data_IF_440030722733
#
_entry.id   IF_440030722733
#
_cell.length_a   1.000
_cell.length_b   1.000
_cell.length_c   1.000
_cell.angle_alpha   90.00
_cell.angle_beta   90.00
_cell.angle_gamma   90.00
#
_symmetry.space_group_name_H-M   'P 1'
#
loop_
_entity.id
_entity.type
_entity.pdbx_description
1 polymer ?
#
# COMPACT_ATOMS: atom_id res chain seq x y z
N UNK A 1 -13.82 -13.87 -16.14
CA UNK A 1 -12.88 -13.15 -15.71
C UNK A 1 -13.08 -12.83 -14.03
N UNK A 2 -11.89 -13.29 -13.65
CA UNK A 2 -12.22 -13.04 -12.16
C UNK A 2 -11.90 -11.83 -11.37
N UNK A 3 -12.88 -10.59 -10.54
CA UNK A 3 -12.59 -9.66 -9.73
C UNK A 3 -11.83 -9.60 -8.93
N UNK A 4 -10.45 -8.83 -8.75
CA UNK A 4 -10.11 -9.25 -7.18
C UNK A 4 -10.64 -7.59 -6.55
N UNK A 5 -11.83 -8.35 -5.78
CA UNK A 5 -12.09 -7.35 -4.83
C UNK A 5 -11.52 -7.26 -3.31
N UNK A 6 -11.12 -6.19 -3.38
CA UNK A 6 -10.74 -5.56 -2.35
C UNK A 6 -11.12 -5.40 -1.50
N UNK A 7 -12.28 -5.36 -0.82
CA UNK A 7 -13.36 -5.37 0.19
C UNK A 7 -13.38 -6.87 0.45
N UNK A 8 -13.26 -8.22 -0.56
CA UNK A 8 -13.36 -9.50 -0.05
C UNK A 8 -12.38 -10.10 0.71
N UNK A 9 -10.79 -9.62 -0.16
CA UNK A 9 -9.52 -10.00 0.36
C UNK A 9 -9.28 -9.09 1.72
N UNK A 10 -9.40 -7.70 1.55
CA UNK A 10 -9.03 -7.04 3.15
C UNK A 10 -10.12 -7.09 4.28
N UNK A 11 -11.19 -8.04 4.18
CA UNK A 11 -12.33 -7.85 5.00
C UNK A 11 -11.77 -9.58 5.92
N UNK A 12 -10.59 -10.70 4.50
CA UNK A 12 -10.39 -11.87 5.53
C UNK A 12 -8.95 -11.20 6.77
N UNK A 13 -8.03 -10.49 5.80
CA UNK A 13 -7.27 -9.68 6.58
C UNK A 13 -7.97 -9.43 7.55
N UNK A 14 -8.77 -8.55 7.69
CA UNK A 14 -9.27 -8.01 9.22
C UNK A 14 -9.48 -9.19 9.99
N UNK A 15 -10.59 -9.74 9.49
CA UNK A 15 -11.00 -11.15 10.44
C UNK A 15 -9.96 -11.34 11.04
N UNK A 16 -8.97 -11.96 10.61
CA UNK A 16 -8.02 -12.42 11.24
C UNK A 16 -6.87 -11.71 12.05
N UNK A 17 -7.34 -10.56 11.90
CA UNK A 17 -6.40 -9.40 13.03
C UNK A 17 -6.94 -9.62 14.29
N UNK A 18 -8.32 -8.93 13.93
CA UNK A 18 -9.52 -9.27 14.79
C UNK A 18 -9.46 -10.17 15.85
N UNK A 19 -9.30 -11.48 15.50
CA UNK A 19 -9.16 -12.67 16.13
C UNK A 19 -7.78 -12.49 16.85
N UNK A 20 -6.79 -12.34 16.16
CA UNK A 20 -5.70 -12.39 16.79
C UNK A 20 -5.95 -11.06 17.84
N UNK A 21 -6.13 -9.91 17.68
CA UNK A 21 -6.06 -8.70 18.54
C UNK A 21 -6.87 -9.04 20.20
N UNK A 22 -8.01 -9.80 19.98
CA UNK A 22 -9.50 -10.61 20.79
C UNK A 22 -8.47 -11.80 21.46
N UNK A 23 -7.70 -12.51 20.93
CA UNK A 23 -6.80 -13.46 21.90
C UNK A 23 -5.73 -13.27 22.89
N UNK A 24 -5.30 -11.87 22.51
CA UNK A 24 -3.86 -10.62 23.30
C UNK A 24 -4.95 -10.39 24.42
N UNK A 25 -5.75 -9.57 23.85
CA UNK A 25 -7.00 -8.84 25.23
C UNK A 25 -7.28 -10.19 26.31
N UNK A 26 -7.78 -11.31 25.64
CA UNK A 26 -8.02 -12.31 26.85
C UNK A 26 -7.39 -12.82 27.59
N UNK A 27 -5.85 -12.81 26.43
CA UNK A 27 -4.56 -12.98 28.01
C UNK A 27 -4.31 -12.00 28.60
N UNK A 28 -4.84 -10.91 28.79
CA UNK A 28 -4.52 -9.18 29.21
C UNK A 28 -3.36 -8.75 28.96
N UNK A 29 -3.20 -8.93 27.13
CA UNK A 29 -2.24 -7.95 26.85
C UNK A 29 -3.06 -7.01 26.42
N UNK A 30 -2.32 -6.36 26.07
CA UNK A 30 -2.72 -4.50 25.54
C UNK A 30 -3.04 -4.95 23.73
N UNK A 31 -3.83 -3.93 23.47
CA UNK A 31 -4.06 -4.16 21.69
C UNK A 31 -2.80 -3.74 20.89
N UNK A 32 -2.75 -4.16 20.09
CA UNK A 32 -2.15 -3.40 18.52
C UNK A 32 -1.89 -1.75 18.83
N UNK A 33 -1.29 -0.93 18.79
CA UNK A 33 -1.52 0.42 18.10
C UNK A 33 -0.58 1.47 17.32
N UNK A 34 -1.42 1.87 16.72
CA UNK A 34 -1.08 3.06 15.39
C UNK A 34 -1.02 4.29 15.61
N UNK A 35 0.13 5.34 15.48
CA UNK A 35 0.04 6.27 15.79
C UNK A 35 0.00 6.99 14.24
N UNK A 36 -1.14 7.93 13.81
CA UNK A 36 -0.72 8.09 12.79
C UNK A 36 -0.60 9.89 12.65
N UNK A 37 0.29 10.48 11.66
CA UNK A 37 0.33 11.91 11.78
C UNK A 37 0.10 12.31 10.24
N UNK A 38 -1.09 13.78 10.49
CA UNK A 38 -1.73 14.31 9.58
C UNK A 38 -0.92 16.04 9.54
N UNK A 39 -0.40 16.10 8.38
CA UNK A 39 -0.14 17.13 8.59
C UNK A 39 -1.05 18.59 7.05
N UNK A 40 -2.07 19.63 7.70
CA UNK A 40 -2.50 20.33 7.11
C UNK A 40 -3.93 19.25 6.96
N UNK A 41 -4.86 20.00 6.02
CA UNK A 41 -6.43 19.69 5.55
C UNK A 41 -6.23 19.14 4.50
N UNK A 42 -5.50 18.51 3.01
CA UNK A 42 -5.80 17.97 2.30
C UNK A 42 -6.77 16.94 2.26
N UNK A 43 -7.84 16.75 1.54
CA UNK A 43 -9.07 16.14 1.76
C UNK A 43 -8.95 14.50 1.12
N UNK A 44 -7.95 14.25 0.05
CA UNK A 44 -7.48 12.84 0.07
C UNK A 44 -7.21 12.18 1.11
N UNK A 45 -5.95 12.99 2.07
CA UNK A 45 -5.04 12.77 2.97
C UNK A 45 -6.19 12.50 3.99
N UNK A 46 -7.06 13.29 4.37
CA UNK A 46 -8.21 13.49 5.54
C UNK A 46 -8.80 11.94 5.38
N UNK A 47 -9.61 11.47 4.13
CA UNK A 47 -10.20 10.78 3.79
C UNK A 47 -9.64 9.12 4.08
N UNK A 48 -8.16 9.06 3.47
CA UNK A 48 -7.47 8.55 3.86
C UNK A 48 -6.73 8.24 5.28
N UNK A 49 -6.68 8.93 6.15
CA UNK A 49 -6.83 8.82 7.52
C UNK A 49 -7.87 8.19 8.37
N UNK A 50 -8.68 8.95 7.91
CA UNK A 50 -10.18 8.54 8.58
C UNK A 50 -10.74 7.42 8.38
N UNK A 51 -9.95 6.57 7.20
CA UNK A 51 -10.34 5.28 6.78
C UNK A 51 -9.21 4.22 7.35
N UNK A 52 -8.15 4.72 7.80
CA UNK A 52 -6.66 4.28 8.46
C UNK A 52 -7.69 3.65 10.15
N UNK A 53 -8.04 5.04 10.72
CA UNK A 53 -8.66 4.76 11.91
C UNK A 53 -9.82 4.04 12.49
N UNK A 54 -10.52 4.38 11.34
CA UNK A 54 -11.83 3.43 11.64
C UNK A 54 -11.55 2.07 10.98
N UNK A 55 -10.40 1.38 10.54
CA UNK A 55 -10.10 0.28 10.08
C UNK A 55 -9.39 -0.32 11.32
N UNK A 56 -8.24 0.36 12.35
CA UNK A 56 -7.90 -0.09 13.15
C UNK A 56 -8.72 -0.35 14.54
N UNK A 57 -10.04 0.51 14.34
CA UNK A 57 -11.19 -0.09 15.11
C UNK A 57 -11.85 -1.40 15.06
N UNK A 58 -11.92 -1.10 13.75
CA UNK A 58 -12.83 -2.87 13.11
C UNK A 58 -11.49 -4.22 13.69
N UNK A 59 -10.56 -3.34 13.64
CA UNK A 59 -9.52 -5.07 14.47
C UNK A 59 -8.98 -4.77 15.66
N UNK A 60 -10.14 -3.85 16.02
CA UNK A 60 -9.65 -3.80 17.97
C UNK A 60 -7.93 -3.53 18.30
N UNK A 61 -7.77 -2.76 17.07
CA UNK A 61 -5.93 -1.75 17.32
C UNK A 61 -6.34 -0.97 18.24
N UNK A 62 -6.18 -0.11 18.98
CA UNK A 62 -5.27 1.00 19.26
C UNK A 62 -4.67 2.43 18.19
N UNK A 63 -5.82 3.04 18.49
CA UNK A 63 -4.86 4.35 17.34
C UNK A 63 -5.12 6.01 17.86
N UNK A 64 -3.62 6.51 17.46
CA UNK A 64 -3.69 7.81 17.88
C UNK A 64 -3.77 8.71 16.42
N UNK A 65 -3.98 9.29 16.53
CA UNK A 65 -4.54 10.53 15.42
C UNK A 65 -4.00 11.61 15.59
N UNK A 66 -2.32 12.43 15.36
CA UNK A 66 -1.66 14.00 15.14
C UNK A 66 -2.26 14.60 14.14
N UNK A 67 -2.96 15.76 14.54
CA UNK A 67 -2.96 16.84 13.33
C UNK A 67 -2.30 18.06 13.63
N UNK A 68 -1.23 18.07 12.79
CA UNK A 68 -0.40 19.46 12.45
C UNK A 68 -0.99 20.49 11.14
N UNK A 69 -0.86 21.70 11.75
CA UNK A 69 -1.19 22.47 10.90
C UNK A 69 -0.66 22.49 9.72
N UNK A 70 -0.77 22.96 8.26
CA UNK A 70 -0.33 23.05 7.35
C UNK A 70 1.03 24.19 7.14
N UNK A 71 1.25 24.76 8.58
CA UNK A 71 2.27 25.75 8.09
C UNK A 71 3.35 25.02 8.95
N UNK A 72 3.14 24.19 9.46
CA UNK A 72 4.26 23.36 11.09
C UNK A 72 5.38 23.48 10.77
N UNK A 73 6.45 23.86 11.50
CA UNK A 73 7.54 23.73 10.74
C UNK A 73 7.89 22.53 10.69
N UNK A 74 8.63 22.08 10.46
CA UNK A 74 9.92 20.35 10.05
C UNK A 74 9.83 20.04 11.38
N UNK A 75 10.95 20.85 11.98
CA UNK A 75 11.19 20.82 13.75
C UNK A 75 10.07 20.15 14.13
N UNK A 76 9.07 20.57 14.44
CA UNK A 76 8.01 20.50 15.44
C UNK A 76 7.24 18.96 15.12
N UNK A 77 7.54 18.78 13.62
CA UNK A 77 6.54 17.48 13.22
C UNK A 77 7.72 16.46 13.43
N UNK A 78 9.04 16.75 13.31
CA UNK A 78 10.05 15.83 13.67
C UNK A 78 9.95 15.57 15.36
N UNK A 79 10.02 16.53 15.94
CA UNK A 79 10.09 16.21 17.35
C UNK A 79 8.87 15.36 18.18
N UNK A 80 7.94 15.29 17.36
CA UNK A 80 6.73 14.68 17.27
C UNK A 80 6.81 13.46 17.36
N UNK A 81 7.58 13.14 15.58
CA UNK A 81 8.16 11.92 15.21
C UNK A 81 8.81 10.93 16.20
N UNK A 82 9.68 12.04 17.11
CA UNK A 82 10.34 11.27 18.15
C UNK A 82 9.89 10.76 19.64
N UNK A 83 8.95 11.74 19.83
CA UNK A 83 7.98 11.48 20.93
C UNK A 83 7.70 9.93 20.66
N UNK A 84 6.61 10.14 19.69
CA UNK A 84 5.98 8.58 19.51
C UNK A 84 7.33 7.48 19.09
N UNK A 85 8.10 7.68 18.46
CA UNK A 85 9.60 6.34 18.57
C UNK A 85 9.76 6.08 19.63
N UNK A 86 9.73 7.02 21.14
CA UNK A 86 10.38 7.09 22.54
C UNK A 86 8.98 6.53 22.90
N UNK A 87 7.70 6.69 22.91
CA UNK A 87 6.38 6.22 22.82
C UNK A 87 6.67 4.43 23.10
N UNK A 88 6.10 3.59 24.57
CA UNK A 88 6.24 2.14 24.41
C UNK A 88 5.06 1.62 23.99
N UNK A 89 3.73 2.56 24.36
CA UNK A 89 2.84 1.89 24.05
C UNK A 89 2.68 1.98 22.64
N UNK A 90 3.10 2.44 21.80
CA UNK A 90 3.06 3.03 20.26
C UNK A 90 3.86 1.60 19.57
N UNK A 91 3.18 0.90 18.53
CA UNK A 91 4.02 -0.31 17.86
C UNK A 91 4.27 0.36 16.13
N UNK A 92 3.43 1.28 15.73
CA UNK A 92 3.79 1.89 14.33
C UNK A 92 3.38 3.33 14.11
N UNK A 93 4.27 3.85 13.50
CA UNK A 93 4.17 5.46 13.38
C UNK A 93 4.35 5.25 11.52
N UNK A 94 3.37 6.34 11.10
CA UNK A 94 3.02 6.35 9.46
C UNK A 94 3.15 8.57 9.80
N UNK A 95 3.57 8.64 8.81
CA UNK A 95 3.22 9.68 8.65
C UNK A 95 2.72 9.97 7.40
N UNK A 96 1.26 10.80 7.17
CA UNK A 96 0.58 11.05 5.96
C UNK A 96 1.07 11.72 4.61
N UNK A 97 1.57 10.67 3.94
CA UNK A 97 2.16 11.96 2.34
C UNK A 97 0.91 12.36 1.33
N UNK A 98 0.97 13.26 0.45
CA UNK A 98 2.34 13.99 0.40
C UNK A 98 2.39 15.12 1.63
N UNK A 99 3.39 15.72 1.98
CA UNK A 99 4.15 16.49 3.06
C UNK A 99 3.99 18.12 2.57
N UNK A 100 3.90 19.13 3.10
CA UNK A 100 3.61 20.39 2.46
C UNK A 100 5.35 20.55 2.20
N UNK A 101 5.30 21.26 0.99
CA UNK A 101 6.52 21.55 0.48
C UNK A 101 8.02 22.15 1.23
N UNK A 102 7.66 22.45 2.31
CA UNK A 102 8.83 23.28 3.18
C UNK A 102 9.47 22.11 4.12
N UNK A 103 8.60 20.97 3.99
CA UNK A 103 8.88 19.84 5.16
C UNK A 103 9.88 18.65 3.93
N UNK A 104 10.80 18.41 4.57
CA UNK A 104 11.66 17.41 3.79
C UNK A 104 11.06 15.76 4.10
N UNK A 105 10.46 15.31 3.06
CA UNK A 105 9.74 13.86 3.10
C UNK A 105 10.66 13.13 3.35
N UNK A 106 11.97 13.27 3.03
CA UNK A 106 13.00 11.73 3.13
C UNK A 106 13.73 11.88 3.90
N UNK A 107 13.47 12.99 5.37
CA UNK A 107 14.19 13.83 6.20
C UNK A 107 13.07 12.92 7.75
N UNK A 108 12.00 13.30 7.27
CA UNK A 108 10.53 12.45 8.26
C UNK A 108 10.65 10.96 8.22
N UNK A 109 10.77 10.70 6.77
CA UNK A 109 10.74 9.30 6.90
C UNK A 109 12.09 8.13 7.41
N UNK A 110 12.82 8.95 7.44
CA UNK A 110 14.55 8.70 8.10
C UNK A 110 14.57 8.79 9.76
N UNK A 111 13.60 9.71 10.24
CA UNK A 111 13.39 10.13 12.04
C UNK A 111 12.49 9.06 12.45
N UNK A 112 11.59 8.57 11.22
CA UNK A 112 10.88 6.90 12.26
C UNK A 112 11.75 6.48 12.26
N UNK A 113 11.54 5.49 13.77
CA UNK A 113 12.01 4.54 14.02
C UNK A 113 12.08 3.02 13.26
N UNK A 114 12.99 2.59 12.15
CA UNK A 114 12.47 1.65 12.29
C UNK A 114 12.01 -0.01 11.77
N UNK A 115 11.91 -0.47 13.26
CA UNK A 115 11.12 -1.19 13.95
C UNK A 115 10.12 -0.16 13.90
N UNK A 116 9.20 0.92 13.90
CA UNK A 116 8.01 1.65 13.95
C UNK A 116 7.46 1.94 12.60
N UNK A 117 8.38 1.75 11.66
CA UNK A 117 8.15 1.99 10.27
C UNK A 117 7.16 1.59 9.52
N UNK A 118 5.85 1.11 10.03
CA UNK A 118 4.46 0.13 9.49
C UNK A 118 4.43 0.61 7.99
N UNK A 119 4.77 1.72 7.15
CA UNK A 119 4.26 1.99 5.91
C UNK A 119 5.65 1.18 5.10
N UNK A 120 6.74 0.60 5.93
CA UNK A 120 7.71 0.12 5.09
C UNK A 120 8.58 1.47 4.47
N UNK A 121 8.93 2.48 4.42
CA UNK A 121 9.39 3.59 3.81
C UNK A 121 10.59 3.97 3.94
N UNK A 122 10.88 3.27 4.94
CA UNK A 122 12.33 3.42 5.97
C UNK A 122 13.25 2.87 5.06
N UNK A 123 14.51 3.75 4.77
CA UNK A 123 15.76 3.00 4.02
C UNK A 123 16.12 1.47 4.54
N UNK A 124 16.29 1.50 5.86
CA UNK A 124 16.65 0.40 6.68
C UNK A 124 15.59 -0.98 6.06
N UNK A 125 14.48 -0.38 6.19
CA UNK A 125 13.81 -1.72 6.05
C UNK A 125 13.80 -2.20 4.28
N UNK A 126 13.42 -0.65 3.46
CA UNK A 126 13.99 -1.11 2.09
C UNK A 126 14.92 -1.86 1.61
N UNK A 127 16.13 -1.44 2.63
CA UNK A 127 17.41 -2.50 2.14
C UNK A 127 16.85 -4.08 2.73
N UNK A 128 16.35 -4.15 3.97
CA UNK A 128 16.29 -5.44 4.21
C UNK A 128 15.30 -6.29 3.37
N UNK A 129 14.31 -5.95 3.39
CA UNK A 129 13.44 -6.20 1.70
C UNK A 129 14.09 -6.77 0.72
N UNK A 130 14.92 -5.66 0.10
CA UNK A 130 16.01 -5.81 -1.35
C UNK A 130 17.10 -7.09 -1.07
N UNK A 131 17.03 -7.29 0.39
CA UNK A 131 18.29 -8.58 0.75
C UNK A 131 17.41 -9.79 1.17
N UNK A 132 15.90 -9.93 1.26
CA UNK A 132 14.96 -11.01 1.65
C UNK A 132 15.07 -11.43 3.07
N UNK A 133 15.41 -10.06 4.00
CA UNK A 133 15.41 -10.41 5.61
C UNK A 133 13.96 -9.96 5.80
N UNK A 134 13.55 -10.58 7.02
CA UNK A 134 12.43 -10.12 7.95
C UNK A 134 12.33 -8.38 8.26
N UNK A 135 11.39 -7.90 7.78
CA UNK A 135 11.19 -6.25 7.64
C UNK A 135 9.64 -5.82 7.55
N UNK A 136 9.42 -4.78 7.70
CA UNK A 136 8.13 -4.66 6.75
C UNK A 136 8.24 -3.81 6.09
N UNK A 137 6.93 -4.80 4.57
CA UNK A 137 7.24 -4.43 3.28
C UNK A 137 5.85 -3.18 3.31
N UNK A 138 6.61 -2.58 2.03
CA UNK A 138 5.54 -1.14 1.98
C UNK A 138 4.27 -1.47 1.92
N UNK A 139 3.22 -0.96 2.37
CA UNK A 139 1.71 -0.91 2.77
C UNK A 139 1.16 -1.50 1.73
N UNK A 140 1.21 -0.57 0.20
CA UNK A 140 0.59 -0.93 -1.20
C UNK A 140 0.84 -1.90 -1.49
N UNK A 141 2.23 -2.28 -1.63
CA UNK A 141 2.90 -3.69 -2.54
C UNK A 141 2.37 -5.13 -1.33
N UNK A 142 2.89 -4.80 -0.13
CA UNK A 142 2.07 -5.71 0.82
C UNK A 142 0.86 -6.37 0.79
N UNK A 143 -0.14 -5.00 0.58
CA UNK A 143 -1.73 -5.27 0.16
C UNK A 143 -1.85 -6.27 -1.13
N UNK A 144 -1.46 -5.97 -2.33
CA UNK A 144 -1.10 -6.24 -3.59
C UNK A 144 -0.71 -8.08 -3.23
N UNK A 145 0.51 -7.99 -2.38
CA UNK A 145 0.56 -9.93 -2.28
C UNK A 145 -0.73 -10.38 -1.81
N UNK A 146 -1.10 -9.87 -0.35
CA UNK A 146 -1.80 -10.32 0.31
C UNK A 146 -3.30 -10.66 -0.92
N UNK A 147 -3.38 -10.14 -1.66
CA UNK A 147 -4.48 -10.29 -2.95
C UNK A 147 -4.27 -11.44 -3.46
N UNK A 148 -3.27 -11.04 -4.20
CA UNK A 148 -2.86 -12.33 -5.39
C UNK A 148 -2.87 -13.52 -4.31
N UNK A 149 -2.67 -13.75 -2.69
CA UNK A 149 -2.41 -14.68 -2.04
C UNK A 149 -3.94 -15.02 -1.66
N UNK A 150 -4.61 -14.36 -1.52
CA UNK A 150 -6.33 -14.72 -1.38
C UNK A 150 -7.11 -15.23 -2.90
N UNK A 151 -6.72 -14.54 -4.02
CA UNK A 151 -7.63 -15.16 -4.74
C UNK A 151 -6.76 -16.41 -5.77
N UNK A 152 -5.74 -17.14 -5.26
CA UNK A 152 -4.92 -17.79 -5.79
C UNK A 152 -4.06 -17.53 -7.10
N UNK A 153 -3.91 -16.31 -7.26
CA UNK A 153 -3.41 -16.05 -8.49
C UNK A 153 -1.70 -16.46 -8.62
N UNK A 154 -1.51 -17.41 -9.54
CA UNK A 154 -0.20 -18.21 -10.04
C UNK A 154 0.19 -17.08 -10.33
N UNK A 155 2.13 -16.94 -9.84
CA UNK A 155 3.23 -15.86 -9.83
C UNK A 155 4.28 -16.14 -10.44
N UNK A 156 4.14 -17.69 -9.50
CA UNK A 156 5.69 -18.67 -9.87
C UNK A 156 6.23 -18.94 -11.44
N UNK A 157 7.15 -18.27 -12.28
CA UNK A 157 7.59 -18.54 -13.52
C UNK A 157 6.51 -17.60 -14.18
N UNK A 158 6.16 -16.62 -14.12
CA UNK A 158 5.24 -15.97 -14.89
C UNK A 158 5.89 -14.80 -15.64
N UNK A 159 6.00 -14.40 -15.97
CA UNK A 159 6.35 -12.48 -16.68
C UNK A 159 5.69 -11.53 -16.34
N UNK A 160 5.80 -10.60 -15.07
CA UNK A 160 5.54 -9.80 -14.88
C UNK A 160 5.90 -7.79 -15.54
N UNK A 161 5.51 -7.42 -15.67
CA UNK A 161 5.52 -6.11 -15.83
C UNK A 161 5.04 -4.81 -14.55
N UNK A 162 5.97 -4.00 -14.10
CA UNK A 162 5.55 -3.19 -13.08
C UNK A 162 6.20 -1.56 -13.79
N UNK A 163 4.53 -1.21 -14.11
CA UNK A 163 4.63 0.18 -14.70
C UNK A 163 5.05 1.05 -13.66
N UNK A 164 5.65 2.14 -13.83
CA UNK A 164 5.77 3.10 -12.65
C UNK A 164 6.93 2.51 -11.29
N UNK A 165 7.81 3.53 -10.99
CA UNK A 165 9.32 3.38 -10.25
C UNK A 165 9.03 4.26 -9.38
N UNK A 166 8.14 4.62 -8.32
CA UNK A 166 8.21 4.95 -7.28
C UNK A 166 8.83 4.07 -6.22
N UNK A 167 9.10 5.01 -5.01
CA UNK A 167 9.93 4.30 -4.05
C UNK A 167 8.89 3.48 -2.67
N UNK A 168 7.56 4.12 -3.08
CA UNK A 168 6.78 3.26 -2.51
C UNK A 168 5.58 2.36 -2.86
N UNK A 169 5.40 1.97 -4.51
CA UNK A 169 5.20 1.27 -5.28
C UNK A 169 5.93 0.67 -5.68
N UNK A 170 6.04 1.41 -7.09
CA UNK A 170 6.71 0.42 -8.09
C UNK A 170 7.91 -0.35 -8.27
N UNK A 171 9.16 0.06 -7.61
CA UNK A 171 10.22 -0.71 -6.62
C UNK A 171 9.95 -1.66 -5.73
N UNK A 172 9.48 -1.29 -4.59
CA UNK A 172 9.29 -2.72 -4.10
C UNK A 172 8.44 -3.36 -4.13
N UNK A 173 7.43 -3.02 -5.42
CA UNK A 173 6.70 -4.05 -5.91
C UNK A 173 7.57 -5.08 -6.93
N UNK A 174 8.18 -4.26 -7.58
CA UNK A 174 9.30 -5.05 -8.67
C UNK A 174 10.14 -6.39 -8.16
N UNK A 175 10.82 -6.08 -6.60
CA UNK A 175 11.24 -6.76 -5.94
C UNK A 175 10.55 -8.34 -5.21
N UNK A 176 9.41 -7.86 -4.74
CA UNK A 176 8.74 -9.03 -3.98
C UNK A 176 8.00 -9.53 -4.84
N UNK A 177 7.52 -9.05 -6.13
CA UNK A 177 7.79 -10.08 -7.72
C UNK A 177 8.59 -11.20 -7.89
N UNK A 178 9.74 -10.62 -7.96
CA UNK A 178 11.02 -11.05 -8.10
C UNK A 178 11.76 -12.14 -7.19
N UNK A 179 11.18 -12.08 -5.87
CA UNK A 179 11.59 -12.47 -4.49
C UNK A 179 11.06 -13.83 -4.31
N UNK A 180 12.02 -14.92 -3.89
CA UNK A 180 11.81 -16.40 -3.47
C UNK A 180 10.53 -16.07 -2.33
N UNK A 181 9.74 -16.18 -2.79
CA UNK A 181 8.00 -16.25 -2.07
C UNK A 181 7.31 -16.84 -2.34
N UNK A 182 6.22 -17.42 -2.45
CA UNK A 182 4.96 -17.80 -2.61
C UNK A 182 3.60 -17.08 -3.57
N UNK A 183 4.00 -15.37 -3.58
CA UNK A 183 3.64 -14.85 -4.55
C UNK A 183 4.33 -14.32 -5.03
N UNK A 184 5.66 -14.81 -5.51
CA UNK A 184 6.71 -13.99 -6.30
C UNK A 184 7.73 -14.87 -6.84
N UNK A 185 8.51 -14.96 -7.31
CA UNK A 185 9.47 -15.99 -8.60
C UNK A 185 8.67 -15.80 -9.79
N UNK A 186 8.45 -14.49 -9.83
CA UNK A 186 8.25 -13.67 -11.49
C UNK A 186 9.70 -13.24 -12.25
N UNK A 187 9.46 -13.40 -13.69
CA UNK A 187 10.72 -13.16 -14.04
C UNK A 187 10.31 -11.10 -14.41
N UNK A 188 10.58 -10.19 -13.40
CA UNK A 188 10.05 -8.84 -13.47
C UNK A 188 10.61 -7.73 -14.52
N UNK A 189 9.76 -7.57 -15.30
CA UNK A 189 10.23 -5.61 -16.29
C UNK A 189 10.04 -4.64 -15.14
N UNK A 190 10.93 -4.11 -15.16
CA UNK A 190 10.35 -2.52 -14.27
C UNK A 190 10.43 -1.47 -15.40
N UNK A 191 8.84 -0.72 -15.92
CA UNK A 191 8.85 0.36 -17.00
C UNK A 191 8.77 1.77 -16.24
N UNK A 192 9.10 2.37 -17.27
CA UNK A 192 8.86 4.12 -16.50
C UNK A 192 9.14 4.97 -17.63
N UNK A 193 8.64 6.10 -17.60
CA UNK A 193 8.83 7.25 -18.54
C UNK A 193 9.58 7.26 -19.51
N UNK A 194 11.03 6.49 -19.33
CA UNK A 194 11.76 6.84 -20.77
C UNK A 194 11.76 4.91 -21.23
N UNK A 195 10.91 4.34 -20.80
CA UNK A 195 10.87 2.78 -21.69
C UNK A 195 10.58 2.88 -22.90
N UNK A 196 11.20 2.65 -23.77
CA UNK A 196 11.18 2.20 -24.95
C UNK A 196 10.22 1.07 -25.51
N UNK A 197 9.25 0.95 -26.20
CA UNK A 197 8.34 -0.09 -26.64
C UNK A 197 7.62 -1.23 -25.87
N UNK A 198 6.77 -0.06 -24.83
CA UNK A 198 6.19 -0.24 -23.53
C UNK A 198 4.90 -1.00 -23.64
N UNK A 199 4.31 -0.84 -25.01
CA UNK A 199 3.38 -1.93 -25.64
C UNK A 199 3.85 -3.49 -25.88
N UNK A 200 4.81 -3.33 -26.05
CA UNK A 200 5.33 -4.86 -26.53
C UNK A 200 5.70 -5.56 -25.56
N UNK A 201 6.05 -4.90 -24.14
CA UNK A 201 6.60 -5.53 -23.18
C UNK A 201 5.22 -6.21 -22.47
N UNK A 202 4.24 -5.18 -22.50
CA UNK A 202 2.98 -5.33 -21.67
C UNK A 202 2.58 -6.44 -22.33
N UNK A 203 2.06 -6.93 -23.71
CA UNK A 203 1.81 -7.70 -24.61
C UNK A 203 2.88 -8.97 -23.60
N UNK A 204 3.82 -9.28 -23.38
CA UNK A 204 4.26 -11.02 -23.27
C UNK A 204 4.02 -10.67 -21.44
N UNK A 205 3.28 -9.55 -20.93
CA UNK A 205 3.39 -10.04 -19.86
C UNK A 205 2.11 -10.72 -19.48
N UNK A 206 2.75 -11.68 -18.06
CA UNK A 206 1.42 -12.60 -17.50
C UNK A 206 0.49 -11.82 -16.57
N UNK A 207 1.21 -11.34 -15.89
CA UNK A 207 0.50 -9.99 -14.58
C UNK A 207 1.46 -8.33 -14.91
N UNK A 208 0.34 -7.42 -15.01
CA UNK A 208 0.45 -6.27 -15.22
C UNK A 208 0.31 -5.40 -13.55
N UNK A 209 1.34 -4.64 -13.21
CA UNK A 209 0.75 -3.67 -12.10
C UNK A 209 1.31 -2.40 -12.53
N UNK A 210 -0.15 -1.62 -12.72
CA UNK A 210 -0.28 -0.28 -13.50
C UNK A 210 -0.19 0.69 -11.85
N UNK A 211 1.11 1.76 -11.74
CA UNK A 211 1.79 2.46 -10.93
C UNK A 211 2.48 3.48 -10.85
N UNK A 212 1.65 4.46 -11.93
CA UNK A 212 2.06 5.79 -12.47
C UNK A 212 1.18 6.94 -11.75
N UNK A 213 -0.09 6.44 -11.96
CA UNK A 213 -1.03 7.86 -11.49
C UNK A 213 -1.38 8.94 -12.72
N UNK A 214 -1.54 8.11 -13.65
CA UNK A 214 -2.50 8.44 -15.00
C UNK A 214 -3.23 7.68 -15.14
N UNK A 215 -4.40 8.42 -15.41
CA UNK A 215 -5.64 7.77 -15.33
C UNK A 215 -5.64 7.29 -17.29
N UNK A 216 -6.49 6.10 -17.14
CA UNK A 216 -6.98 4.80 -18.32
C UNK A 216 -5.33 5.34 -19.21
N UNK A 217 -3.79 4.94 -18.57
CA UNK A 217 -3.18 4.91 -19.33
C UNK A 217 -3.03 3.62 -19.82
N UNK A 218 -3.02 2.72 -19.32
CA UNK A 218 -3.34 1.02 -20.05
C UNK A 218 -4.18 0.87 -20.16
N UNK A 219 -4.11 0.55 -21.56
CA UNK A 219 -5.39 0.37 -22.97
C UNK A 219 -5.47 -1.16 -22.94
N UNK A 220 -6.40 -1.32 -23.74
CA UNK A 220 -6.84 -2.94 -24.01
C UNK A 220 -5.73 -3.61 -25.21
N UNK A 221 -5.48 -3.34 -25.94
CA UNK A 221 -4.26 -3.13 -27.18
C UNK A 221 -3.16 -3.23 -26.40
N UNK A 222 -2.62 -2.83 -25.51
CA UNK A 222 -1.48 -3.13 -24.58
C UNK A 222 -1.24 -4.37 -23.61
N UNK A 223 -2.59 -5.27 -23.10
CA UNK A 223 -3.17 -6.28 -22.40
C UNK A 223 -3.21 -7.68 -23.03
N UNK A 224 -2.00 -8.70 -23.11
CA UNK A 224 -1.91 -10.07 -23.54
C UNK A 224 -3.33 -10.39 -22.79
N UNK A 225 -4.06 -11.23 -24.02
CA UNK A 225 -5.91 -12.02 -23.32
C UNK A 225 -4.60 -13.14 -22.79
N UNK A 226 -5.71 -13.28 -21.02
CA UNK A 226 -5.72 -13.93 -20.35
C UNK A 226 -4.38 -12.95 -19.23
N UNK A 227 -3.67 -12.42 -19.20
CA UNK A 227 -3.11 -10.67 -18.12
C UNK A 227 -3.89 -11.18 -17.17
N UNK A 228 -3.13 -11.08 -16.16
CA UNK A 228 -3.56 -10.29 -14.56
C UNK A 228 -3.81 -8.72 -14.77
N UNK A 229 -4.32 -8.34 -14.39
CA UNK A 229 -4.27 -6.75 -14.23
C UNK A 229 -4.41 -6.08 -12.74
N UNK A 230 -3.40 -5.40 -12.41
CA UNK A 230 -3.73 -4.83 -10.72
C UNK A 230 -3.35 -3.15 -10.97
N UNK A 231 -4.26 -2.68 -10.58
CA UNK A 231 -4.65 -1.05 -10.78
C UNK A 231 -4.26 -0.47 -9.56
N UNK A 232 -3.40 0.25 -9.56
CA UNK A 232 -3.05 1.05 -8.49
C UNK A 232 -3.65 2.14 -8.27
N UNK A 233 -3.92 2.76 -9.54
CA UNK A 233 -4.05 4.41 -9.62
C UNK A 233 -5.16 4.60 -9.07
N UNK A 234 -5.38 5.96 -8.44
CA UNK A 234 -6.65 6.56 -7.56
C UNK A 234 -6.91 8.14 -7.87
N UNK A 235 -6.90 8.15 -9.26
CA UNK A 235 -7.01 9.98 -9.74
C UNK A 235 -8.23 10.24 -9.51
N UNK A 236 -7.95 11.66 -8.61
CA UNK A 236 -9.62 12.41 -9.05
C UNK A 236 -9.79 12.91 -9.94
N UNK A 237 -10.54 12.30 -11.10
CA UNK A 237 -11.09 13.42 -11.91
C UNK A 237 -12.29 14.18 -12.04
N UNK A 238 -12.09 15.24 -12.06
CA UNK A 238 -13.40 16.35 -12.24
C UNK A 238 -14.56 15.58 -12.76
N UNK A 239 -16.03 15.25 -12.18
CA UNK A 239 -16.85 14.88 -13.11
C UNK A 239 -17.89 15.79 -12.41
N UNK A 240 -18.97 16.73 -12.78
CA UNK A 240 -19.59 17.63 -12.97
C UNK A 240 -21.08 16.55 -12.19
N UNK A 241 -21.32 15.43 -12.98
CA UNK A 241 -22.44 14.50 -13.05
C UNK A 241 -21.98 13.99 -11.63
N UNK A 242 -20.90 13.93 -10.93
CA UNK A 242 -20.48 12.88 -9.53
C UNK A 242 -21.22 13.99 -8.69
N UNK A 243 -21.73 13.19 -7.55
CA UNK A 243 -22.69 14.04 -6.51
C UNK A 243 -21.72 14.45 -5.34
N UNK A 244 -20.16 14.04 -5.73
CA UNK A 244 -18.89 14.55 -4.95
C UNK A 244 -18.36 15.58 -5.84
N UNK A 245 -18.59 16.14 -7.04
CA UNK A 245 -18.06 16.72 -8.20
C UNK A 245 -16.81 16.05 -8.51
N UNK A 246 -16.59 14.49 -8.46
CA UNK A 246 -15.40 13.89 -8.84
C UNK A 246 -15.84 12.60 -8.74
N UNK A 247 -14.56 11.84 -10.08
CA UNK A 247 -14.91 10.38 -9.66
C UNK A 247 -13.38 9.75 -9.44
N UNK A 248 -12.85 8.79 -9.15
CA UNK A 248 -11.65 7.85 -8.88
C UNK A 248 -11.70 7.11 -10.38
N UNK A 249 -10.31 7.27 -10.59
CA UNK A 249 -10.03 6.31 -12.10
C UNK A 249 -8.35 5.72 -11.89
N UNK A 250 -8.32 4.64 -12.06
CA UNK A 250 -7.61 3.70 -12.08
C UNK A 250 -6.50 4.36 -13.17
N UNK A 251 -5.30 3.84 -13.41
CA UNK A 251 -4.38 3.66 -14.54
C UNK A 251 -4.51 3.25 -15.43
N UNK A 252 -5.49 2.13 -15.31
CA UNK A 252 -6.22 1.66 -16.47
C UNK A 252 -7.49 1.60 -17.29
N UNK A 253 -7.78 1.96 -18.33
CA UNK A 253 -8.32 1.66 -19.31
C UNK A 253 -9.65 0.58 -18.83
N UNK A 254 -10.33 0.17 -17.72
CA UNK A 254 -10.71 -0.64 -17.24
C UNK A 254 -12.05 -1.78 -17.81
N UNK A 255 -12.72 -0.81 -18.81
CA UNK A 255 -13.74 -1.58 -20.10
C UNK A 255 -12.80 -2.57 -20.92
N UNK A 256 -11.95 -1.35 -21.37
CA UNK A 256 -10.81 -2.38 -22.32
C UNK A 256 -9.94 -3.64 -21.67
N UNK A 257 -9.80 -3.51 -20.60
CA UNK A 257 -9.05 -4.49 -19.79
C UNK A 257 -10.06 -5.39 -19.71
N UNK A 258 -11.11 -5.20 -19.44
CA UNK A 258 -11.79 -6.68 -18.83
C UNK A 258 -11.92 -7.14 -20.25
N UNK A 259 -11.93 -6.79 -21.39
CA UNK A 259 -12.15 -7.74 -22.65
C UNK A 259 -11.04 -8.54 -22.54
N UNK A 260 -10.20 -8.07 -22.05
CA UNK A 260 -8.68 -9.04 -22.18
C UNK A 260 -8.24 -10.02 -20.99
N UNK A 261 -8.05 -9.39 -19.99
CA UNK A 261 -7.69 -10.02 -18.48
C UNK A 261 -8.50 -11.20 -18.35
N UNK A 262 -7.83 -12.32 -17.37
CA UNK A 262 -8.42 -13.40 -17.08
C UNK A 262 -8.69 -12.95 -15.48
N UNK A 263 -7.80 -11.64 -14.82
CA UNK A 263 -8.53 -11.57 -13.49
C UNK A 263 -7.72 -9.71 -13.75
N UNK A 264 -8.74 -9.06 -12.77
CA UNK A 264 -8.58 -7.51 -12.75
C UNK A 264 -8.81 -7.03 -11.57
N UNK A 265 -8.22 -5.82 -10.93
CA UNK A 265 -8.59 -5.06 -10.07
C UNK A 265 -9.53 -3.64 -10.03
N UNK A 266 -10.35 -4.22 -9.74
CA UNK A 266 -11.47 -2.44 -9.82
C UNK A 266 -11.05 -1.17 -8.96
N UNK A 267 -11.06 0.03 -9.58
CA UNK A 267 -11.02 1.34 -8.76
C UNK A 267 -12.42 2.09 -9.18
N UNK A 268 -12.63 3.08 -8.22
CA UNK A 268 -12.42 2.18 -6.66
C UNK A 268 -12.95 0.88 -6.18
N UNK A 269 -12.27 0.57 -4.58
CA UNK A 269 -12.63 -0.79 -4.16
C UNK A 269 -11.40 -2.42 -4.76
N UNK A 270 -10.60 -2.21 -5.14
CA UNK A 270 -9.53 -2.53 -5.31
C UNK A 270 -8.08 -2.65 -4.41
N UNK A 271 -6.86 -2.30 -4.61
CA UNK A 271 -5.50 -2.06 -4.17
C UNK A 271 -5.79 -0.74 -2.94
N UNK A 272 -6.64 0.23 -3.12
CA UNK A 272 -6.41 1.05 -1.90
C UNK A 272 -6.97 0.31 -0.58
N UNK A 273 -8.22 -0.83 -0.78
CA UNK A 273 -8.42 -1.33 0.20
C UNK A 273 -6.98 -2.13 0.85
N UNK A 274 -6.72 -2.91 0.04
CA UNK A 274 -5.70 -3.64 0.31
C UNK A 274 -4.64 -3.37 0.94
N UNK A 275 -4.03 -1.90 0.68
CA UNK A 275 -3.20 -1.06 1.16
C UNK A 275 -3.27 -0.61 2.87
N UNK A 276 -4.32 -0.50 3.64
CA UNK A 276 -4.84 -0.43 4.61
C UNK A 276 -4.71 -1.68 5.26
N UNK A 277 -5.27 -3.04 4.97
CA UNK A 277 -5.14 -4.26 5.18
C UNK A 277 -3.33 -4.64 5.31
N UNK A 278 -2.28 -4.37 4.68
CA UNK A 278 -1.11 -4.10 4.58
C UNK A 278 -0.20 -3.44 6.07
N UNK A 279 -0.83 -2.20 5.79
CA UNK A 279 -0.46 -1.40 7.12
C UNK A 279 -0.97 -2.15 8.46
N UNK A 280 -2.41 -2.48 8.87
CA UNK A 280 -2.58 -2.61 9.52
C UNK A 280 -1.93 -4.65 10.15
N UNK A 281 -1.53 -5.76 9.13
CA UNK A 281 -0.61 -6.62 9.02
C UNK A 281 0.91 -5.83 9.71
N UNK A 282 1.30 -4.84 9.25
CA UNK A 282 2.65 -4.46 9.63
C UNK A 282 2.64 -4.08 10.88
N UNK A 283 1.54 -2.90 11.20
CA UNK A 283 1.54 -2.50 13.14
C UNK A 283 0.98 -3.86 13.80
N UNK A 284 0.35 -4.93 13.44
CA UNK A 284 0.57 -6.41 14.43
C UNK A 284 1.86 -6.39 14.33
N UNK A 285 2.61 -7.18 13.24
CA UNK A 285 4.14 -7.12 13.00
C UNK A 285 5.31 -6.52 14.09
N UNK A 286 4.86 -5.34 14.19
CA UNK A 286 5.72 -4.46 15.45
C UNK A 286 5.36 -4.65 16.29
N UNK A 287 3.80 -4.65 16.64
CA UNK A 287 3.42 -5.36 18.29
C UNK A 287 3.94 -6.40 18.56
N UNK A 288 4.14 -7.23 17.90
CA UNK A 288 4.92 -9.07 18.05
C UNK A 288 6.19 -8.91 18.52
N UNK A 289 6.87 -7.86 17.87
CA UNK A 289 8.46 -7.71 17.89
C UNK A 289 8.55 -7.16 19.04
N UNK A 290 7.63 -6.45 19.53
CA UNK A 290 8.11 -5.04 20.81
C UNK A 290 7.54 -6.28 21.87
N UNK A 291 7.02 -7.49 22.09
CA UNK A 291 6.47 -8.05 23.11
C UNK A 291 7.83 -9.05 23.00
N UNK A 292 8.78 -9.52 22.39
CA UNK A 292 10.20 -10.53 22.44
C UNK A 292 10.94 -9.57 23.12
N UNK A 293 10.95 -8.47 23.14
CA UNK A 293 11.86 -7.48 23.47
C UNK A 293 12.19 -7.70 25.29
#
# INVERSE_FOLDING_TARGET
MLILDGKIASAAVKATLLAQTQALTTEGKRAPHLAAILVGNNGASETYVASKVKNCEETGFESTLVRLDVDVSEKILLDKIIELNNNPSVDGILVQLPLPKHIDEAKVIETINPAKDVDGFHPANVGRLVQGLPTFIPATPYGIILMLAHFDIPTKGKNAVVIGRSNIVGRPMSILLSSNIPQGNCTVTLCHSHTKNLKEICLEADIIVAALGVPNFLTGDMIKPGAVIIDVGITRVEDATAKKGFRIKGDVNYDEACAKASAITPVPGGVGLMTIAGLLKNTMKAYEASQNK
#
